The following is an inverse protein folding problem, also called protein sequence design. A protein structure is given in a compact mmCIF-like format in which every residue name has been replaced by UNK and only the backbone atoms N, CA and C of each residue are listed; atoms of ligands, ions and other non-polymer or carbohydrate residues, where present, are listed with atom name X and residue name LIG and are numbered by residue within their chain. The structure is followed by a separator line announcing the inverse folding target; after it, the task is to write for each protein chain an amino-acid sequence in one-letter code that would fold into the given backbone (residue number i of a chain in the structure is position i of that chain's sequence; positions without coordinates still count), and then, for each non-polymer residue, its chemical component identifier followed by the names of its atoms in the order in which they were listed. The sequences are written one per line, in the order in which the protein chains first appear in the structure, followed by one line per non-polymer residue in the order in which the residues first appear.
data_IF_343897888731
#
_entry.id   IF_343897888731
#
_cell.length_a   1.000
_cell.length_b   1.000
_cell.length_c   1.000
_cell.angle_alpha   90.00
_cell.angle_beta   90.00
_cell.angle_gamma   90.00
#
_symmetry.space_group_name_H-M   'P 1'
#
loop_
_entity.id
_entity.type
_entity.pdbx_description
1 polymer ?
#
# COMPACT_ATOMS: atom_id res chain seq x y z
N UNK A 1 12.69 10.12 9.72
CA UNK A 1 12.99 8.93 9.34
C UNK A 1 11.35 7.83 8.40
N UNK A 2 11.57 7.29 7.69
CA UNK A 2 10.39 6.26 7.21
C UNK A 2 11.02 5.21 6.85
N UNK A 3 10.18 4.20 6.63
CA UNK A 3 10.29 2.55 6.16
C UNK A 3 10.07 2.93 4.42
N UNK A 4 9.47 3.55 4.32
CA UNK A 4 9.27 4.34 2.66
C UNK A 4 9.88 5.51 2.10
N UNK A 5 11.13 6.15 2.59
CA UNK A 5 11.92 6.72 2.52
C UNK A 5 11.96 6.72 0.86
N UNK A 6 12.07 5.12 0.39
CA UNK A 6 13.18 5.26 -0.87
C UNK A 6 11.64 5.33 -2.40
N UNK A 7 10.30 5.32 -1.43
CA UNK A 7 9.30 6.34 -2.85
C UNK A 7 9.54 8.14 -2.64
N UNK A 8 10.07 8.59 -2.32
CA UNK A 8 10.65 9.79 -1.66
C UNK A 8 10.80 10.52 -3.21
N UNK A 9 11.41 10.30 -4.10
CA UNK A 9 11.69 10.59 -5.32
C UNK A 9 10.94 10.49 -6.35
N UNK A 10 10.60 9.53 -6.39
CA UNK A 10 9.52 9.21 -7.62
C UNK A 10 8.00 9.00 -7.40
N UNK A 11 7.90 8.44 -6.17
CA UNK A 11 6.22 8.21 -6.03
C UNK A 11 6.23 9.22 -4.65
N UNK A 12 5.96 10.42 -4.43
CA UNK A 12 6.14 11.28 -3.33
C UNK A 12 4.69 11.43 -2.85
N UNK A 13 3.29 11.30 -3.68
CA UNK A 13 2.46 11.82 -3.05
C UNK A 13 2.18 10.55 -2.58
N UNK A 14 2.94 9.05 -2.67
CA UNK A 14 2.65 8.09 -2.30
C UNK A 14 3.43 7.74 -1.05
N UNK A 15 4.61 8.49 -0.76
CA UNK A 15 5.57 8.51 0.15
C UNK A 15 4.71 9.36 1.20
N UNK A 16 4.07 10.56 1.04
CA UNK A 16 3.46 11.42 2.17
C UNK A 16 1.90 10.77 2.50
N UNK A 17 1.53 9.70 1.91
CA UNK A 17 0.42 9.13 2.74
C UNK A 17 1.10 7.69 3.60
N UNK A 18 2.05 7.39 2.78
CA UNK A 18 2.37 6.29 3.71
C UNK A 18 3.25 6.68 5.29
N UNK A 19 4.19 7.60 4.88
CA UNK A 19 4.50 8.32 6.40
C UNK A 19 3.73 9.10 7.28
N UNK A 20 2.86 9.38 6.93
CA UNK A 20 1.40 9.34 8.06
C UNK A 20 0.94 8.13 8.00
N UNK A 21 0.52 7.39 7.43
CA UNK A 21 -0.17 5.87 7.75
C UNK A 21 1.00 5.52 8.91
N UNK A 22 2.21 5.15 8.69
CA UNK A 22 3.30 5.19 9.22
C UNK A 22 2.89 5.45 11.12
N UNK A 23 2.75 6.83 11.25
CA UNK A 23 3.02 7.52 12.28
C UNK A 23 1.83 7.49 12.88
N UNK A 24 0.95 6.63 12.27
CA UNK A 24 -0.49 6.49 13.10
C UNK A 24 -0.69 5.26 13.51
N UNK A 25 -0.11 4.30 13.28
CA UNK A 25 -0.50 2.51 13.25
C UNK A 25 -0.83 2.72 15.06
N UNK A 26 0.07 3.20 15.74
CA UNK A 26 0.08 2.72 17.38
C UNK A 26 -0.75 3.81 18.14
N UNK A 27 -0.85 4.89 17.30
CA UNK A 27 -2.21 5.94 17.81
C UNK A 27 -3.25 6.13 17.21
N UNK A 28 -3.45 6.13 16.05
CA UNK A 28 -5.43 6.03 15.42
C UNK A 28 -4.83 5.12 14.45
N UNK A 29 -5.43 3.53 15.07
CA UNK A 29 -5.11 2.71 14.12
C UNK A 29 -6.47 2.54 13.19
N UNK A 30 -7.44 3.39 12.92
CA UNK A 30 -7.99 3.40 12.20
C UNK A 30 -7.97 4.03 11.04
N UNK A 31 -7.45 4.95 11.65
CA UNK A 31 -7.05 6.08 10.62
C UNK A 31 -5.68 5.27 9.83
N UNK A 32 -4.57 4.77 10.54
CA UNK A 32 -3.54 3.94 9.58
C UNK A 32 -3.71 3.30 8.59
N UNK A 33 -5.51 2.44 8.90
CA UNK A 33 -5.97 1.31 8.22
C UNK A 33 -6.68 2.01 7.08
N UNK A 34 -7.18 3.22 6.94
CA UNK A 34 -7.39 3.50 6.36
C UNK A 34 -6.67 4.53 4.72
N UNK A 35 -5.99 4.88 5.43
CA UNK A 35 -5.27 5.69 4.90
C UNK A 35 -4.03 4.33 4.06
N UNK A 36 -3.77 2.97 4.60
CA UNK A 36 -3.19 1.62 4.37
C UNK A 36 -3.51 1.88 2.82
N UNK A 37 -5.19 1.72 2.72
CA UNK A 37 -6.20 1.62 1.50
C UNK A 37 -5.64 2.64 0.46
N UNK A 38 -5.79 3.85 0.70
CA UNK A 38 -5.63 4.98 -0.20
C UNK A 38 -4.48 5.13 -0.46
N UNK A 39 -3.33 4.91 -0.07
CA UNK A 39 -2.00 4.61 -0.38
C UNK A 39 -1.72 3.32 -1.68
N UNK A 40 -2.64 2.16 -1.74
CA UNK A 40 -2.53 1.31 -2.12
C UNK A 40 -3.18 1.40 -3.31
N UNK A 41 -4.16 2.11 -3.26
CA UNK A 41 -5.31 2.37 -4.81
C UNK A 41 -4.55 3.55 -5.51
N UNK A 42 -4.02 4.75 -4.67
CA UNK A 42 -2.88 5.37 -5.73
C UNK A 42 -1.95 4.41 -6.54
N UNK A 43 -1.30 3.58 -5.05
CA UNK A 43 -0.39 2.41 -6.32
C UNK A 43 -0.42 1.60 -7.90
N UNK A 44 -1.80 1.49 -6.99
CA UNK A 44 -2.70 0.83 -8.35
C UNK A 44 -2.90 0.72 -9.57
N UNK A 45 -3.67 1.81 -9.27
CA UNK A 45 -4.20 3.29 -10.02
C UNK A 45 -2.68 3.90 -11.11
N UNK A 46 -1.65 3.87 -10.22
CA UNK A 46 -0.61 4.44 -10.85
C UNK A 46 -0.09 3.42 -11.91
N UNK A 47 0.13 2.30 -11.21
CA UNK A 47 0.42 1.07 -12.51
C UNK A 47 -0.07 0.53 -13.31
N UNK A 48 -1.77 1.30 -13.32
CA UNK A 48 -2.32 0.85 -14.39
C UNK A 48 -2.35 1.85 -15.45
N UNK A 49 -2.47 3.34 -14.82
CA UNK A 49 -1.85 4.02 -16.03
C UNK A 49 -0.79 4.02 -16.55
N UNK A 50 0.42 3.31 -16.25
CA UNK A 50 2.25 3.71 -16.32
C UNK A 50 2.42 2.33 -17.23
N UNK A 51 1.88 1.27 -16.87
CA UNK A 51 2.61 0.25 -16.98
C UNK A 51 1.38 -0.45 -18.55
N UNK A 52 2.12 -0.74 -19.54
CA UNK A 52 1.10 -1.12 -21.28
C UNK A 52 0.19 -2.27 -21.04
N UNK A 53 1.46 -3.53 -20.23
CA UNK A 53 0.96 -4.76 -19.72
C UNK A 53 -0.78 -4.49 -19.35
N UNK A 54 -0.86 -3.56 -18.83
CA UNK A 54 -2.37 -3.18 -17.67
C UNK A 54 -3.54 -2.62 -18.15
N UNK A 55 -2.78 -1.68 -19.60
CA UNK A 55 -4.08 -1.08 -19.99
C UNK A 55 -5.22 -1.38 -20.51
N UNK A 56 -5.58 -2.18 -21.13
CA UNK A 56 -6.32 -2.70 -21.44
C UNK A 56 -7.68 -3.42 -20.87
N UNK A 57 -7.13 -3.59 -18.89
CA UNK A 57 -7.70 -3.82 -18.08
C UNK A 57 -8.40 -2.34 -17.06
N UNK A 58 -7.31 -1.33 -17.15
CA UNK A 58 -7.66 -0.33 -16.49
C UNK A 58 -9.53 0.54 -17.29
N UNK A 59 -10.18 1.06 -15.81
CA UNK A 59 -10.86 1.97 -16.33
C UNK A 59 -10.98 2.51 -14.87
N UNK A 60 -10.89 3.87 -15.35
CA UNK A 60 -11.07 4.88 -13.66
C UNK A 60 -12.69 4.41 -12.95
N UNK A 61 -13.63 3.65 -13.54
CA UNK A 61 -14.72 3.74 -12.64
C UNK A 61 -14.48 2.19 -11.83
N UNK A 62 -13.11 1.15 -12.22
CA UNK A 62 -13.44 0.51 -11.43
C UNK A 62 -12.82 0.62 -9.60
N UNK A 63 -13.77 -0.01 -9.63
CA UNK A 63 -12.47 -0.21 -7.97
C UNK A 63 -11.26 -1.08 -7.90
N UNK A 64 -10.97 -0.63 -6.62
CA UNK A 64 -9.28 -1.10 -6.28
C UNK A 64 -10.02 -2.78 -6.29
N UNK A 65 -10.99 -2.99 -5.49
CA UNK A 65 -11.02 -4.38 -5.54
C UNK A 65 -11.23 -5.20 -6.85
N UNK A 66 -11.90 -4.04 -8.07
CA UNK A 66 -11.87 -5.08 -9.34
C UNK A 66 -10.65 -5.03 -10.27
N UNK A 67 -10.01 -4.34 -10.13
CA UNK A 67 -8.42 -4.17 -10.54
C UNK A 67 -7.64 -5.07 -9.96
N UNK A 68 -7.52 -5.38 -8.50
CA UNK A 68 -6.57 -6.07 -8.39
C UNK A 68 -7.18 -8.00 -8.70
N UNK A 69 -8.81 -8.08 -9.44
CA UNK A 69 -8.52 -8.93 -9.86
C UNK A 69 -8.45 -9.57 -11.70
N UNK A 70 -8.16 -8.44 -11.77
CA UNK A 70 -7.74 -8.03 -13.36
C UNK A 70 -6.62 -9.16 -13.86
N UNK A 71 -7.00 -10.33 -14.89
CA UNK A 71 -6.13 -10.93 -15.84
C UNK A 71 -4.70 -10.50 -16.03
N UNK A 72 -4.44 -9.27 -16.30
CA UNK A 72 -3.87 -8.40 -16.61
C UNK A 72 -2.60 -8.33 -15.46
N UNK A 73 -3.34 -8.14 -14.39
CA UNK A 73 -2.58 -8.03 -13.11
C UNK A 73 -1.81 -9.15 -12.88
N UNK A 74 -2.57 -10.44 -12.77
CA UNK A 74 -1.60 -11.79 -12.56
C UNK A 74 -0.67 -11.89 -13.37
N UNK A 75 -0.90 -11.79 -14.50
CA UNK A 75 0.70 -12.04 -15.38
C UNK A 75 1.90 -11.27 -15.02
N UNK A 76 1.43 -10.28 -14.33
CA UNK A 76 3.39 -9.47 -13.50
C UNK A 76 3.22 -9.30 -11.97
N UNK A 77 2.37 -10.49 -11.48
CA UNK A 77 2.33 -10.27 -9.89
C UNK A 77 2.26 -11.41 -9.63
N UNK A 78 2.71 -12.23 -8.24
CA UNK A 78 2.66 -13.14 -7.50
C UNK A 78 1.48 -13.52 -6.85
N UNK A 79 0.64 -14.28 -6.83
CA UNK A 79 -0.49 -14.84 -6.22
C UNK A 79 -0.47 -14.92 -4.60
N UNK A 80 0.51 -14.82 -3.65
CA UNK A 80 0.89 -14.49 -2.19
C UNK A 80 0.82 -13.14 -2.15
N UNK A 81 1.18 -12.50 -2.94
CA UNK A 81 1.32 -10.73 -2.94
C UNK A 81 -0.45 -10.30 -2.91
N UNK A 82 -0.83 -11.09 -4.36
CA UNK A 82 -2.51 -10.87 -4.46
C UNK A 82 -3.29 -10.97 -3.18
N UNK A 83 -3.07 -12.12 -2.43
CA UNK A 83 -3.65 -12.36 -1.58
C UNK A 83 -2.93 -11.50 -0.48
N UNK A 84 -2.24 -10.73 -0.25
CA UNK A 84 -2.34 -9.64 1.04
C UNK A 84 -2.89 -8.17 0.33
N UNK A 85 -2.57 -7.62 -1.11
CA UNK A 85 -3.02 -6.78 -1.14
C UNK A 85 -4.60 -6.99 -1.21
N UNK A 86 -5.80 -8.18 -1.45
CA UNK A 86 -7.19 -7.90 -1.44
C UNK A 86 -7.31 -8.06 0.17
N UNK A 87 -6.29 -8.86 1.22
CA UNK A 87 -6.29 -8.54 2.86
C UNK A 87 -6.12 -7.07 3.00
N UNK A 88 -5.18 -6.20 2.51
CA UNK A 88 -5.41 -4.70 2.57
C UNK A 88 -6.17 -4.06 2.81
N UNK A 89 -7.12 -4.53 1.13
CA UNK A 89 -8.13 -3.87 1.18
C UNK A 89 -9.53 -3.95 1.39
N UNK A 90 -9.70 -4.95 2.23
CA UNK A 90 -10.63 -5.58 3.04
C UNK A 90 -10.57 -4.80 4.11
N UNK A 91 -9.57 -5.00 4.80
CA UNK A 91 -9.38 -4.27 6.34
C UNK A 91 -9.61 -2.61 6.02
N UNK A 92 -8.86 -2.16 5.09
CA UNK A 92 -9.32 -0.82 4.56
C UNK A 92 -10.80 -0.12 4.54
N UNK A 93 -11.48 -1.58 4.08
CA UNK A 93 -13.34 -1.16 3.59
C UNK A 93 -13.73 -1.28 5.10
N UNK A 94 -13.31 -2.47 6.04
CA UNK A 94 -14.10 -2.51 7.03
C UNK A 94 -13.50 -1.33 7.92
N UNK A 95 -12.50 -0.75 8.10
CA UNK A 95 -12.31 0.19 9.28
C UNK A 95 -13.44 1.36 8.57
N UNK A 96 -13.42 1.78 7.44
CA UNK A 96 -13.82 2.57 6.63
C UNK A 96 -15.83 2.87 6.81
N UNK A 97 -15.71 1.61 7.27
CA UNK A 97 -17.60 1.20 7.15
C UNK A 97 -17.68 1.37 9.03
N UNK A 98 -16.50 1.70 9.54
CA UNK A 98 -17.05 1.89 11.45
C UNK A 98 -16.81 0.70 11.75
N UNK A 99 -16.29 -0.67 11.55
CA UNK A 99 -16.17 -1.66 12.15
C UNK A 99 -14.52 -1.35 13.23
N UNK A 100 -14.89 -2.51 14.10
CA UNK A 100 -13.85 -2.52 15.43
C UNK A 100 -12.96 -2.41 14.42
N UNK A 101 -11.43 -1.73 15.22
CA UNK A 101 -10.45 -2.10 14.62
C UNK A 101 -8.97 -1.76 15.76
N UNK A 102 -7.84 -2.16 15.63
CA UNK A 102 -6.63 -2.10 16.67
C UNK A 102 -5.72 -2.22 15.97
N UNK A 103 -4.65 -1.75 16.50
CA UNK A 103 -3.10 -1.61 16.26
C UNK A 103 -2.50 -2.83 16.26
N UNK A 104 -2.60 -4.07 16.05
CA UNK A 104 -2.34 -5.37 15.21
C UNK A 104 -3.28 -5.46 13.77
N UNK A 105 -4.60 -4.96 13.55
CA UNK A 105 -4.47 -4.99 12.56
C UNK A 105 -3.62 -3.42 11.71
N UNK A 106 -3.85 -2.51 12.09
CA UNK A 106 -2.47 -1.63 11.78
C UNK A 106 -1.75 -2.15 10.88
N UNK A 107 -0.94 -2.87 12.10
CA UNK A 107 0.42 -3.11 11.92
C UNK A 107 0.24 -4.27 10.73
N UNK A 108 -0.68 -5.07 10.57
CA UNK A 108 -0.80 -6.32 9.05
C UNK A 108 -0.64 -5.36 8.17
N UNK A 109 -1.78 -4.02 8.00
CA UNK A 109 -1.64 -3.14 6.94
C UNK A 109 -0.75 -2.34 6.49
N UNK A 110 0.19 -1.87 7.55
CA UNK A 110 1.51 -1.02 7.21
C UNK A 110 2.52 -2.08 6.24
N UNK A 111 2.41 -3.46 7.05
CA UNK A 111 3.70 -4.42 6.38
C UNK A 111 3.32 -4.60 5.22
N UNK A 112 2.17 -4.96 4.88
CA UNK A 112 1.50 -5.04 3.72
C UNK A 112 1.37 -4.16 2.61
N UNK A 113 1.33 -3.05 3.08
CA UNK A 113 1.56 -1.36 2.28
C UNK A 113 3.24 -1.62 1.87
N UNK A 114 4.14 -1.82 3.01
CA UNK A 114 5.78 -1.81 2.77
C UNK A 114 5.86 -2.91 1.28
N UNK A 115 5.06 -4.19 1.71
CA UNK A 115 5.66 -4.75 0.58
C UNK A 115 4.88 -4.67 -1.13
N UNK A 116 3.94 -4.27 -0.67
CA UNK A 116 3.39 -3.45 -2.29
C UNK A 116 4.20 -2.31 -2.86
N UNK A 117 4.99 -1.39 -2.30
CA UNK A 117 5.54 -0.46 -2.44
C UNK A 117 6.81 -0.88 -2.45
N UNK A 118 7.43 -1.89 -1.93
CA UNK A 118 8.59 -2.26 -1.99
C UNK A 118 8.49 -2.92 -4.05
N UNK A 119 7.53 -3.92 -4.21
CA UNK A 119 7.59 -4.56 -5.07
C UNK A 119 6.99 -3.98 -6.73
N UNK A 120 6.20 -2.34 -6.38
CA UNK A 120 6.57 -1.37 -7.22
C UNK A 120 7.61 -0.38 -7.48
N UNK A 121 8.33 0.06 -6.34
CA UNK A 121 9.69 0.67 -6.28
C UNK A 121 10.36 -0.37 -6.91
N UNK A 122 10.50 -1.72 -6.78
CA UNK A 122 11.93 -2.53 -7.65
C UNK A 122 11.08 -2.80 -9.34
N UNK A 123 10.00 -2.73 -9.52
CA UNK A 123 9.60 -3.15 -10.99
C UNK A 123 9.67 -2.11 -11.61
N UNK A 124 9.87 -0.80 -11.06
CA UNK A 124 9.33 0.34 -12.07
C UNK A 124 10.28 1.86 -11.66
N UNK A 125 10.95 1.26 -10.50
CA UNK A 125 12.20 2.33 -10.53
C UNK A 125 12.61 2.86 -11.84
N UNK A 126 13.50 4.05 -11.63
CA UNK A 126 14.05 4.33 -13.09
C UNK A 126 15.61 4.25 -12.45
N UNK A 127 15.94 3.77 -11.55
CA UNK A 127 16.85 3.61 -10.89
C UNK A 127 17.08 2.21 -10.07
N UNK A 128 18.21 1.87 -10.04
CA UNK A 128 18.10 0.50 -9.21
C UNK A 128 18.02 0.86 -7.80
N UNK A 129 17.26 0.57 -7.15
CA UNK A 129 16.55 0.47 -5.93
C UNK A 129 16.99 -0.33 -4.63
N UNK A 130 17.53 0.23 -3.79
CA UNK A 130 18.11 -0.86 -2.11
C UNK A 130 16.62 -0.42 -1.60
N UNK A 131 15.64 -1.52 -1.09
CA UNK A 131 15.15 -1.70 -0.22
C UNK A 131 15.01 -2.28 1.11
N UNK A 132 14.76 -1.10 2.29
CA UNK A 132 15.37 -1.76 3.40
C UNK A 132 14.59 -2.64 3.99
N UNK A 133 15.54 -3.48 5.16
CA UNK A 133 14.23 -4.33 5.83
C UNK A 133 13.37 -3.39 6.60
N UNK A 134 12.28 -3.78 6.67
CA UNK A 134 10.88 -3.23 7.98
C UNK A 134 11.81 -2.58 9.22
N UNK A 135 11.79 -1.40 9.68
CA UNK A 135 11.88 -1.24 10.87
C UNK A 135 10.88 -0.72 11.81
N UNK A 136 10.50 -1.70 12.93
CA UNK A 136 9.23 -1.61 13.40
C UNK A 136 9.58 -0.13 14.67
N UNK A 137 10.89 0.08 14.81
CA UNK A 137 10.98 0.97 15.48
C UNK A 137 10.77 2.13 15.10
N UNK A 138 10.44 2.31 13.84
CA UNK A 138 9.77 4.09 12.84
C UNK A 138 8.35 3.93 13.36
N UNK A 139 7.57 3.11 13.63
CA UNK A 139 6.35 3.45 14.26
C UNK A 139 6.08 3.96 15.71
N UNK A 140 5.57 4.92 15.90
CA UNK A 140 5.57 5.78 16.93
C UNK A 140 4.57 5.03 17.84
N UNK A 141 5.66 4.88 19.60
CA UNK A 141 4.31 4.71 20.20
C UNK A 141 3.15 5.24 20.80
N UNK A 142 2.27 4.77 21.09
CA UNK A 142 0.78 5.39 21.56
C UNK A 142 1.03 6.44 22.94
N UNK A 143 2.25 6.44 23.27
CA UNK A 143 2.41 7.05 24.48
C UNK A 143 3.68 7.72 24.40
N UNK A 144 3.89 9.04 24.14
CA UNK A 144 4.64 9.98 24.24
C UNK A 144 4.20 11.23 25.03
#
# INVERSE_FOLDING_TARGET
MSNFQFLHKEWSDIFEIAKETEDMVNVRARSSIVNSRVALEKGIRWMYTNDERLFEDYDEKKTVGNLLLAKSLKTITEKPLRRELHLLQRLGNEAAHGEQTDSKKADICIKILFQFCSHMAVSYSSEEIQIPEFNEQLLKTGIE
#
